data_IF_047896745181
#
_entry.id   IF_047896745181
#
_cell.length_a   1.000
_cell.length_b   1.000
_cell.length_c   1.000
_cell.angle_alpha   90.00
_cell.angle_beta   90.00
_cell.angle_gamma   90.00
#
_symmetry.space_group_name_H-M   'P 1'
#
loop_
_entity.id
_entity.type
_entity.pdbx_description
1 polymer ?
#
# COMPACT_ATOMS: atom_id res chain seq x y z
N UNK A 1 10.86 -11.45 5.85
CA UNK A 1 11.61 -11.00 4.87
C UNK A 1 12.12 -11.98 3.83
N UNK A 2 11.04 -12.88 3.15
CA UNK A 2 11.44 -13.70 2.29
C UNK A 2 10.81 -13.72 1.12
N UNK A 3 11.52 -13.26 -0.08
CA UNK A 3 11.35 -13.77 -1.23
C UNK A 3 12.59 -13.61 -2.12
N UNK A 4 13.63 -14.80 -1.61
CA UNK A 4 14.36 -15.46 -2.47
C UNK A 4 13.55 -15.47 -4.00
N UNK A 5 14.73 -15.11 -5.21
CA UNK A 5 14.17 -14.65 -6.21
C UNK A 5 13.22 -15.62 -7.03
N UNK A 6 12.94 -16.99 -6.25
CA UNK A 6 11.86 -17.29 -6.98
C UNK A 6 10.03 -17.07 -6.93
N UNK A 7 9.66 -16.23 -5.72
CA UNK A 7 8.36 -15.48 -5.73
C UNK A 7 8.17 -14.84 -6.66
N UNK A 8 8.99 -13.85 -7.13
CA UNK A 8 8.44 -12.86 -7.81
C UNK A 8 8.39 -12.97 -9.28
N UNK A 9 8.78 -14.23 -9.57
CA UNK A 9 8.60 -14.64 -11.09
C UNK A 9 6.89 -15.18 -10.71
N UNK A 10 6.43 -15.88 -9.90
CA UNK A 10 5.67 -16.59 -9.62
C UNK A 10 4.30 -15.45 -10.28
N UNK A 11 4.51 -14.65 -8.94
CA UNK A 11 3.71 -13.32 -8.96
C UNK A 11 3.93 -12.75 -10.44
N UNK A 12 4.37 -12.62 -11.39
CA UNK A 12 4.46 -11.98 -12.63
C UNK A 12 3.72 -12.73 -13.37
N UNK A 13 3.58 -14.42 -13.48
CA UNK A 13 3.04 -15.39 -14.39
C UNK A 13 2.11 -15.13 -13.87
N UNK A 14 1.37 -15.43 -12.49
CA UNK A 14 0.16 -14.60 -12.31
C UNK A 14 -0.73 -13.68 -12.55
N UNK A 15 -0.01 -12.37 -12.23
CA UNK A 15 -0.85 -11.05 -13.03
C UNK A 15 -0.84 -11.28 -14.87
N UNK A 16 -0.19 -12.04 -15.60
CA UNK A 16 -0.12 -12.49 -16.93
C UNK A 16 -1.40 -13.18 -16.67
N UNK A 17 -1.56 -13.99 -16.21
CA UNK A 17 -2.99 -14.78 -16.51
C UNK A 17 -4.48 -14.36 -15.60
N UNK A 18 -4.02 -13.33 -14.87
CA UNK A 18 -5.31 -12.71 -14.66
C UNK A 18 -5.69 -11.46 -15.85
N UNK A 19 -4.53 -10.98 -15.90
CA UNK A 19 -4.70 -9.66 -17.21
C UNK A 19 -5.75 -10.72 -18.47
N UNK A 20 -5.37 -11.71 -18.90
CA UNK A 20 -5.47 -12.28 -20.01
C UNK A 20 -7.14 -13.38 -19.93
N UNK A 21 -6.92 -13.89 -18.86
CA UNK A 21 -8.27 -14.98 -18.66
C UNK A 21 -9.37 -14.54 -17.96
N UNK A 22 -8.96 -13.63 -16.72
CA UNK A 22 -10.32 -12.70 -15.89
C UNK A 22 -10.93 -11.32 -16.66
N UNK A 23 -12.30 -11.64 -16.10
CA UNK A 23 -12.96 -10.56 -16.70
C UNK A 23 -13.00 -9.26 -15.88
N UNK A 24 -11.60 -8.77 -15.18
CA UNK A 24 -11.50 -7.60 -14.63
C UNK A 24 -10.55 -7.05 -15.35
N UNK A 25 -10.77 -6.04 -15.30
CA UNK A 25 -10.03 -5.02 -15.88
C UNK A 25 -9.59 -3.62 -14.74
N UNK A 26 -7.94 -4.00 -14.76
CA UNK A 26 -7.25 -2.94 -13.44
C UNK A 26 -7.83 -1.77 -14.08
N UNK A 27 -7.69 -1.16 -13.19
CA UNK A 27 -8.44 0.90 -13.54
C UNK A 27 -7.12 1.56 -12.83
N UNK A 28 -7.13 1.49 -11.80
CA UNK A 28 -6.18 2.45 -10.87
C UNK A 28 -6.03 1.23 -9.79
N UNK A 29 -4.59 1.67 -8.80
CA UNK A 29 -4.66 1.32 -7.42
C UNK A 29 -5.31 2.65 -6.49
N UNK A 30 -5.92 2.55 -5.29
CA UNK A 30 -6.68 3.75 -4.81
C UNK A 30 -5.60 4.46 -3.99
N UNK A 31 -5.25 5.28 -3.79
CA UNK A 31 -4.47 6.00 -3.28
C UNK A 31 -5.31 6.76 -2.02
N UNK A 32 -4.89 6.33 -0.38
CA UNK A 32 -5.29 6.46 0.66
C UNK A 32 -5.25 8.10 1.48
N UNK A 33 -5.74 8.87 1.02
CA UNK A 33 -5.76 10.20 1.65
C UNK A 33 -6.56 10.49 2.69
N UNK A 34 -5.87 11.42 3.54
CA UNK A 34 -5.75 11.60 4.87
C UNK A 34 -5.61 12.87 5.81
N UNK A 35 -6.83 13.81 5.47
CA UNK A 35 -6.77 15.08 6.43
C UNK A 35 -6.25 15.09 7.26
N UNK A 36 -5.04 16.29 8.12
CA UNK A 36 -4.40 16.27 9.19
C UNK A 36 -3.82 17.46 10.02
N UNK A 37 -4.51 17.72 10.80
CA UNK A 37 -4.06 19.11 11.71
C UNK A 37 -2.93 19.49 11.30
N UNK A 38 -2.09 21.04 11.30
CA UNK A 38 -1.03 21.52 10.84
C UNK A 38 -0.11 21.00 11.80
N UNK A 39 -0.72 21.16 13.05
CA UNK A 39 -0.16 21.03 14.06
C UNK A 39 0.42 19.47 14.66
N UNK A 40 -0.71 18.52 13.70
CA UNK A 40 0.20 17.00 14.25
C UNK A 40 1.64 16.97 13.27
N UNK A 41 3.08 16.19 13.82
CA UNK A 41 3.85 15.74 12.90
C UNK A 41 4.00 14.62 13.37
N UNK A 42 4.79 13.34 12.52
CA UNK A 42 5.11 12.39 12.66
C UNK A 42 4.03 11.26 12.49
N UNK A 43 2.84 11.30 11.91
CA UNK A 43 1.73 10.37 11.69
C UNK A 43 2.34 9.84 10.47
N UNK A 44 2.32 8.46 10.66
CA UNK A 44 2.65 7.25 9.75
C UNK A 44 1.39 6.55 9.58
N UNK A 45 1.12 6.31 8.18
CA UNK A 45 0.03 4.78 7.85
C UNK A 45 1.26 4.10 7.17
N UNK A 46 0.70 2.82 7.77
CA UNK A 46 0.87 1.20 7.61
C UNK A 46 1.00 1.10 6.33
N UNK A 47 1.48 -0.64 5.60
CA UNK A 47 0.87 -0.60 4.11
C UNK A 47 -0.69 -0.93 3.93
N UNK A 48 -1.47 -1.29 4.80
CA UNK A 48 -2.94 -1.43 4.95
C UNK A 48 -3.78 0.00 5.41
N UNK A 49 -2.82 1.24 5.14
CA UNK A 49 -3.71 2.30 5.55
C UNK A 49 -4.17 2.16 6.80
N UNK A 50 -3.49 1.56 7.87
CA UNK A 50 -3.68 1.93 9.17
C UNK A 50 -2.76 3.13 9.85
N UNK A 51 -3.33 3.93 10.86
CA UNK A 51 -2.41 5.30 11.23
C UNK A 51 -2.07 4.66 12.42
N UNK A 52 -0.58 4.96 12.48
CA UNK A 52 0.25 4.84 13.27
C UNK A 52 0.72 6.05 14.07
N UNK A 53 -0.02 5.95 15.95
CA UNK A 53 0.47 7.39 16.40
C UNK A 53 1.12 7.14 17.73
N UNK A 54 2.32 6.04 17.65
CA UNK A 54 3.26 6.01 18.34
C UNK A 54 4.52 6.91 18.27
N UNK A 55 4.54 7.87 17.12
CA UNK A 55 5.34 9.10 16.99
C UNK A 55 4.19 9.98 16.36
N UNK A 56 3.67 9.77 16.62
CA UNK A 56 2.33 11.38 16.11
C UNK A 56 2.85 12.15 17.56
N UNK A 57 3.03 13.38 17.09
CA UNK A 57 2.82 14.23 18.56
C UNK A 57 2.45 15.93 17.35
N UNK A 58 2.20 16.88 18.58
CA UNK A 58 1.47 17.86 18.17
C UNK A 58 2.06 19.29 18.58
N UNK A 59 2.83 19.67 17.18
CA UNK A 59 3.88 21.19 17.12
C UNK A 59 2.91 22.26 17.70
N UNK A 60 3.45 23.46 18.75
CA UNK A 60 2.62 24.77 19.08
C UNK A 60 2.62 25.39 17.84
#
# INVERSE_FOLDING_TARGET
MVLQNGGRALYRNLQELVARDVPVAPIFNDVSLHAVRKEVKGLRMDPFFKPTLEKAWLCE
#
